data_IF_685538924717
#
_entry.id   IF_685538924717
#
_cell.length_a   1.000
_cell.length_b   1.000
_cell.length_c   1.000
_cell.angle_alpha   90.00
_cell.angle_beta   90.00
_cell.angle_gamma   90.00
#
_symmetry.space_group_name_H-M   'P 1'
#
loop_
_entity.id
_entity.type
_entity.pdbx_description
1 polymer ?
#
# COMPACT_ATOMS: atom_id res chain seq x y z
N UNK A 1 17.30 47.84 5.33
CA UNK A 1 16.73 48.58 4.30
C UNK A 1 16.28 47.34 3.20
N UNK A 2 17.50 46.28 2.88
CA UNK A 2 17.16 45.31 2.15
C UNK A 2 16.34 43.93 2.46
N UNK A 3 16.07 43.72 3.89
CA UNK A 3 14.92 42.54 4.22
C UNK A 3 13.95 43.39 3.99
N UNK A 4 13.79 44.55 4.36
CA UNK A 4 12.34 45.33 4.22
C UNK A 4 11.71 45.56 2.57
N UNK A 5 12.64 44.85 1.64
CA UNK A 5 12.51 45.03 0.56
C UNK A 5 12.18 43.91 -0.24
N UNK A 6 13.08 42.81 0.69
CA UNK A 6 12.66 41.66 0.52
C UNK A 6 10.65 41.00 0.83
N UNK A 7 10.63 41.39 1.68
CA UNK A 7 9.14 41.30 2.31
C UNK A 7 8.01 41.70 1.38
N UNK A 8 8.55 42.82 0.40
CA UNK A 8 7.43 43.03 -0.26
C UNK A 8 7.09 42.19 -1.76
N UNK A 9 8.47 41.26 -2.42
CA UNK A 9 8.32 40.06 -2.76
C UNK A 9 7.94 39.03 -2.38
N UNK A 10 6.28 38.85 -2.38
CA UNK A 10 5.23 38.06 -2.47
C UNK A 10 5.04 37.50 -3.47
N UNK A 11 4.31 36.07 -4.12
CA UNK A 11 4.02 35.86 -5.51
C UNK A 11 2.07 36.69 -4.97
N UNK A 12 1.64 36.67 -6.16
CA UNK A 12 0.20 37.12 -6.08
C UNK A 12 -0.67 35.93 -5.39
N UNK A 13 -0.27 34.74 -5.74
CA UNK A 13 -0.59 33.52 -5.40
C UNK A 13 -0.12 33.03 -4.76
N UNK A 14 0.32 32.58 -3.12
CA UNK A 14 0.78 32.26 -1.99
C UNK A 14 -0.29 30.51 -2.49
N UNK A 15 0.80 29.56 -2.57
CA UNK A 15 0.43 28.01 -2.71
C UNK A 15 0.13 27.99 -1.11
N UNK A 16 -1.02 26.85 -0.55
CA UNK A 16 -1.73 27.18 0.34
C UNK A 16 -0.86 25.93 1.28
N UNK A 17 0.21 26.11 1.44
CA UNK A 17 1.34 24.92 1.60
C UNK A 17 1.42 25.72 2.94
N UNK A 18 1.74 24.48 4.11
CA UNK A 18 2.19 24.42 5.22
C UNK A 18 3.26 24.98 5.00
N UNK A 19 3.57 25.92 6.30
CA UNK A 19 5.07 26.34 6.54
C UNK A 19 6.35 25.80 6.44
N UNK A 20 5.97 24.31 7.17
CA UNK A 20 7.47 23.19 7.12
C UNK A 20 6.98 22.59 6.43
N UNK A 21 6.04 22.45 4.90
CA UNK A 21 6.05 21.85 3.78
C UNK A 21 7.77 21.25 2.97
N UNK A 22 7.60 20.06 3.05
CA UNK A 22 9.07 19.41 2.62
C UNK A 22 8.32 18.42 1.54
N UNK A 23 8.99 18.61 0.43
CA UNK A 23 8.48 17.61 -0.81
C UNK A 23 9.17 16.34 -0.65
N UNK A 24 8.67 15.29 -0.60
CA UNK A 24 9.44 14.45 0.00
C UNK A 24 10.21 13.46 -1.11
N UNK A 25 9.98 13.68 -2.29
CA UNK A 25 11.19 13.40 -3.78
C UNK A 25 12.85 14.32 -3.58
N UNK A 26 12.33 15.74 -2.72
CA UNK A 26 13.39 16.27 -2.99
C UNK A 26 13.86 16.22 -1.49
N UNK A 27 13.71 15.55 -0.45
CA UNK A 27 14.37 15.53 0.86
C UNK A 27 14.93 14.28 0.56
N UNK A 28 14.21 12.96 0.26
CA UNK A 28 14.96 12.13 -0.31
C UNK A 28 16.01 12.05 -1.29
N UNK A 29 16.45 12.93 -2.30
CA UNK A 29 17.32 13.30 -2.92
C UNK A 29 18.30 13.73 -2.61
N UNK A 30 17.78 14.91 -1.87
CA UNK A 30 19.14 15.79 -0.76
C UNK A 30 19.55 14.70 0.16
N UNK A 31 18.87 13.60 0.92
CA UNK A 31 19.45 12.70 1.95
C UNK A 31 20.83 11.79 0.86
N UNK A 32 19.95 11.20 -0.24
CA UNK A 32 20.82 10.45 -0.63
C UNK A 32 22.62 10.88 -1.19
N UNK A 33 22.13 12.24 -1.93
CA UNK A 33 23.45 12.80 -2.60
C UNK A 33 24.25 12.82 -1.58
N UNK A 34 23.57 13.81 -0.06
CA UNK A 34 24.10 13.97 0.73
C UNK A 34 25.13 13.19 1.18
N UNK A 35 24.79 11.47 1.85
CA UNK A 35 25.49 10.30 1.49
C UNK A 35 26.14 9.69 1.09
N UNK A 36 25.92 10.01 -0.39
CA UNK A 36 27.15 9.68 -1.51
C UNK A 36 28.34 11.06 -1.29
N UNK A 37 27.66 12.58 -1.23
CA UNK A 37 28.83 13.24 -0.84
C UNK A 37 30.02 12.80 0.16
N UNK A 38 29.33 12.28 1.14
CA UNK A 38 29.85 12.13 2.61
C UNK A 38 31.09 11.53 2.63
N UNK A 39 31.75 10.78 1.53
CA UNK A 39 32.18 9.17 1.82
C UNK A 39 32.60 8.66 2.92
N UNK A 40 31.30 8.70 3.85
CA UNK A 40 31.08 7.82 5.25
C UNK A 40 29.66 7.49 5.12
N UNK A 41 29.56 6.31 3.99
CA UNK A 41 27.88 6.00 3.95
C UNK A 41 28.57 4.46 4.16
N UNK A 42 27.53 3.35 4.98
CA UNK A 42 27.40 2.24 4.79
C UNK A 42 26.11 1.58 4.41
N UNK A 43 26.05 0.28 3.77
CA UNK A 43 24.78 -0.16 3.51
C UNK A 43 23.67 -0.52 4.05
N UNK A 44 22.48 -0.37 3.88
CA UNK A 44 20.92 -0.51 4.44
C UNK A 44 20.48 -1.25 3.54
N UNK A 45 20.09 -2.50 3.75
CA UNK A 45 18.81 -3.58 2.97
C UNK A 45 17.82 -3.53 3.99
N UNK A 46 16.70 -3.35 3.21
CA UNK A 46 15.42 -3.89 3.69
C UNK A 46 14.18 -4.40 3.00
N UNK A 47 14.16 -5.73 3.56
CA UNK A 47 12.98 -6.49 3.08
C UNK A 47 12.05 -6.50 3.61
N UNK A 48 10.69 -6.53 2.71
CA UNK A 48 9.30 -7.00 3.12
C UNK A 48 9.20 -8.37 2.93
N UNK A 49 8.90 -9.09 3.79
CA UNK A 49 8.22 -10.49 3.86
C UNK A 49 6.36 -10.37 3.19
N UNK A 50 6.55 -11.35 2.92
CA UNK A 50 4.69 -11.38 3.00
C UNK A 50 4.52 -12.72 2.55
N UNK A 51 3.09 -13.37 2.41
CA UNK A 51 2.81 -14.56 1.88
C UNK A 51 3.87 -15.40 1.11
N UNK A 52 3.37 -16.93 1.36
CA UNK A 52 4.07 -17.85 0.10
C UNK A 52 5.45 -17.78 0.49
N UNK A 53 6.37 -16.84 1.48
CA UNK A 53 7.85 -16.32 1.42
C UNK A 53 8.14 -15.41 0.33
N UNK A 54 7.31 -15.02 0.05
CA UNK A 54 7.46 -13.86 -1.37
C UNK A 54 8.12 -12.84 -0.09
N UNK A 55 9.46 -12.19 -0.76
CA UNK A 55 10.37 -11.51 -0.01
C UNK A 55 10.81 -9.74 -1.56
N UNK A 56 10.18 -8.80 -1.05
CA UNK A 56 10.82 -7.94 -1.58
C UNK A 56 12.14 -6.87 -1.19
N UNK A 57 12.99 -6.52 -2.01
CA UNK A 57 14.42 -6.17 -1.32
C UNK A 57 14.64 -4.77 -1.93
N UNK A 58 15.09 -3.81 -1.07
CA UNK A 58 15.11 -2.73 -1.17
C UNK A 58 16.83 -2.66 -0.84
N UNK A 59 17.57 -2.08 -1.31
CA UNK A 59 18.78 -1.83 -1.20
C UNK A 59 19.29 -0.36 -1.38
N UNK A 60 19.82 0.38 -0.29
CA UNK A 60 20.26 2.07 -0.17
C UNK A 60 21.56 1.70 0.45
N UNK A 61 22.46 3.02 1.00
CA UNK A 61 22.85 3.51 1.43
C UNK A 61 22.67 4.51 2.67
N UNK A 62 23.26 5.00 4.31
CA UNK A 62 22.56 5.48 4.94
C UNK A 62 24.22 6.10 5.55
N UNK A 63 23.88 7.37 6.63
CA UNK A 63 25.56 7.60 6.35
C UNK A 63 25.88 6.54 7.57
N UNK A 64 27.70 6.25 8.27
CA UNK A 64 28.20 5.93 9.12
C UNK A 64 27.94 6.02 10.33
N UNK A 65 27.55 5.49 11.54
CA UNK A 65 27.38 5.86 12.90
C UNK A 65 27.99 6.65 13.64
N UNK A 66 29.25 6.81 12.62
CA UNK A 66 30.14 7.93 13.29
C UNK A 66 30.04 9.48 12.27
N UNK A 67 29.03 9.85 11.50
CA UNK A 67 28.71 10.70 10.63
C UNK A 67 28.27 11.69 11.43
N UNK A 68 27.86 13.16 11.81
CA UNK A 68 27.61 14.36 12.15
C UNK A 68 26.12 14.21 11.63
N UNK A 69 26.07 13.44 10.44
CA UNK A 69 24.55 13.26 10.33
C UNK A 69 23.92 12.08 10.32
N UNK A 70 24.61 11.05 11.36
CA UNK A 70 23.78 9.61 11.48
C UNK A 70 22.39 10.06 11.98
N UNK A 71 22.06 10.93 12.64
CA UNK A 71 20.43 11.05 13.19
C UNK A 71 19.64 11.31 12.14
N UNK A 72 20.50 11.79 10.83
CA UNK A 72 18.61 11.19 10.10
C UNK A 72 18.49 10.27 9.44
N UNK A 73 19.29 9.27 9.51
CA UNK A 73 19.05 8.25 9.16
C UNK A 73 17.74 7.25 9.95
N UNK A 74 17.41 7.66 11.25
CA UNK A 74 16.41 7.20 11.21
C UNK A 74 14.95 8.06 10.54
N UNK A 75 15.03 8.98 11.00
CA UNK A 75 13.70 9.51 9.55
C UNK A 75 13.55 9.27 8.35
N UNK A 76 14.83 9.03 7.93
CA UNK A 76 15.43 8.39 6.52
C UNK A 76 14.63 7.00 6.45
N UNK A 77 14.80 6.16 7.44
CA UNK A 77 14.72 4.55 7.59
C UNK A 77 13.40 4.39 7.78
N UNK A 78 12.97 4.94 8.40
CA UNK A 78 11.46 5.23 9.09
C UNK A 78 10.50 5.23 8.14
N UNK A 79 10.68 6.56 7.38
CA UNK A 79 9.71 6.50 6.08
C UNK A 79 9.92 5.57 5.12
N UNK A 80 11.06 5.70 4.51
CA UNK A 80 11.40 4.58 3.77
C UNK A 80 10.72 3.57 4.02
N UNK A 81 11.05 2.50 4.85
CA UNK A 81 10.01 1.08 5.19
C UNK A 81 8.76 1.55 5.25
N UNK A 82 8.14 2.32 5.75
CA UNK A 82 6.63 2.69 6.05
C UNK A 82 5.95 2.71 4.63
N UNK A 83 6.63 3.34 3.78
CA UNK A 83 6.33 3.78 2.00
C UNK A 83 6.81 2.47 1.28
N UNK A 84 7.59 1.30 1.60
CA UNK A 84 7.86 0.55 1.36
C UNK A 84 6.83 -0.92 2.06
N UNK A 85 6.78 -0.55 3.44
CA UNK A 85 5.43 -1.52 3.24
C UNK A 85 4.26 -1.45 3.39
N UNK A 86 3.69 0.19 2.78
CA UNK A 86 2.20 0.03 2.13
C UNK A 86 2.27 0.11 0.57
N UNK A 87 3.59 -0.40 0.08
CA UNK A 87 3.73 -0.21 -1.67
C UNK A 87 3.24 -1.87 -1.65
N UNK A 88 4.12 -2.53 -1.24
CA UNK A 88 4.23 -4.25 -1.16
C UNK A 88 3.15 -4.96 -0.08
N UNK A 89 2.85 -4.29 1.32
CA UNK A 89 2.66 -5.92 1.82
C UNK A 89 3.25 -6.32 2.35
N UNK A 90 2.88 -6.91 3.64
CA UNK A 90 3.87 -7.50 4.26
C UNK A 90 3.63 -7.71 5.70
N UNK A 91 4.00 -9.03 6.51
CA UNK A 91 3.82 -8.78 8.00
C UNK A 91 5.75 -9.05 8.56
N UNK A 92 6.56 -9.10 7.78
CA UNK A 92 7.59 -9.44 8.07
C UNK A 92 8.49 -7.98 7.80
N UNK A 93 9.61 -6.85 8.65
CA UNK A 93 10.70 -6.51 8.09
C UNK A 93 11.96 -7.15 8.43
N UNK A 94 12.67 -7.02 7.01
CA UNK A 94 13.93 -7.71 7.25
C UNK A 94 15.06 -6.52 7.30
N UNK A 95 16.06 -5.97 8.30
CA UNK A 95 17.00 -5.01 8.48
C UNK A 95 17.87 -5.26 8.41
N UNK A 96 19.35 -5.54 7.39
CA UNK A 96 20.69 -5.47 7.20
C UNK A 96 21.00 -4.07 7.34
N UNK A 97 22.20 -3.66 8.01
CA UNK A 97 22.74 -2.62 8.14
C UNK A 97 23.22 -2.39 9.58
N UNK A 98 23.45 -1.04 9.78
CA UNK A 98 23.63 -0.58 11.37
C UNK A 98 22.69 -1.18 12.44
N UNK A 99 23.10 -1.62 13.09
CA UNK A 99 22.49 -1.86 14.82
C UNK A 99 21.51 -0.50 15.12
N UNK A 100 22.05 0.32 15.25
CA UNK A 100 21.20 1.74 16.00
C UNK A 100 20.01 1.40 15.51
N UNK A 101 19.88 1.71 13.39
CA UNK A 101 19.19 1.90 12.42
C UNK A 101 18.14 0.46 13.33
N UNK A 102 18.52 -0.84 12.92
CA UNK A 102 17.52 -1.56 13.86
C UNK A 102 17.21 -1.74 14.65
N UNK A 103 17.35 -1.62 15.80
CA UNK A 103 16.94 -1.27 17.20
C UNK A 103 16.36 -0.14 17.06
N UNK A 104 16.24 0.82 16.79
CA UNK A 104 15.70 2.28 16.12
C UNK A 104 13.76 1.49 15.52
N UNK A 105 13.89 1.38 15.10
CA UNK A 105 12.96 0.65 14.04
C UNK A 105 12.42 -0.29 14.99
N UNK A 106 13.11 -1.35 15.39
CA UNK A 106 12.34 -2.14 16.32
C UNK A 106 11.54 -1.53 17.12
N UNK A 107 12.06 -0.83 17.51
CA UNK A 107 10.97 0.17 18.93
C UNK A 107 9.91 1.00 18.19
N UNK A 108 9.88 1.31 16.89
CA UNK A 108 8.72 1.92 16.41
C UNK A 108 7.71 0.80 15.95
N UNK A 109 8.13 -0.04 15.54
CA UNK A 109 7.36 -1.20 14.85
C UNK A 109 6.78 -1.96 16.00
N UNK A 110 7.03 -1.49 17.34
CA UNK A 110 6.24 -2.11 18.69
C UNK A 110 5.09 -2.19 18.85
N UNK A 111 4.27 -2.70 19.38
CA UNK A 111 2.94 -2.43 20.21
C UNK A 111 2.77 -1.35 20.84
N UNK A 112 3.61 -0.26 21.50
CA UNK A 112 3.40 0.63 22.01
C UNK A 112 4.62 2.05 21.03
N UNK A 113 4.97 1.55 20.16
CA UNK A 113 5.81 2.42 19.17
C UNK A 113 5.06 3.35 18.23
N UNK A 114 5.46 4.62 17.76
CA UNK A 114 4.25 5.29 16.50
C UNK A 114 4.24 4.72 15.52
N UNK A 115 4.57 3.29 14.88
CA UNK A 115 4.32 2.29 13.82
C UNK A 115 3.22 1.05 14.80
N UNK A 116 3.12 1.84 15.72
CA UNK A 116 1.83 0.13 16.03
C UNK A 116 0.89 0.34 15.53
N UNK A 117 -0.04 1.26 14.82
CA UNK A 117 -1.29 0.89 13.86
C UNK A 117 -0.51 0.48 12.23
N UNK A 118 0.46 0.89 11.99
CA UNK A 118 1.08 -0.08 10.77
C UNK A 118 1.29 -1.42 11.24
N UNK A 119 1.41 -1.98 12.33
CA UNK A 119 1.87 -3.26 12.52
C UNK A 119 0.72 -3.96 12.87
N UNK A 120 0.03 -3.51 13.77
CA UNK A 120 -1.17 -4.13 14.17
C UNK A 120 -1.96 -3.98 12.83
N UNK A 121 -2.34 -3.12 11.50
CA UNK A 121 -2.82 -3.72 10.60
C UNK A 121 -2.48 -4.41 9.92
N UNK A 122 -1.12 -4.40 9.24
CA UNK A 122 -0.48 -5.24 8.92
C UNK A 122 -0.22 -6.60 9.19
N UNK A 123 -0.33 -6.99 10.52
CA UNK A 123 -0.72 -8.17 11.08
C UNK A 123 -2.02 -8.94 10.58
N UNK A 124 -3.02 -7.92 11.10
CA UNK A 124 -4.61 -8.56 10.50
C UNK A 124 -4.40 -8.74 9.55
N UNK A 125 -4.17 -7.96 7.91
CA UNK A 125 -4.69 -8.04 7.00
C UNK A 125 -3.34 -9.83 6.67
N UNK A 126 -2.22 -9.80 7.01
CA UNK A 126 -1.55 -10.96 6.89
C UNK A 126 -1.95 -12.47 8.02
N UNK A 127 -2.83 -11.75 8.58
CA UNK A 127 -3.19 -13.41 10.02
C UNK A 127 -1.59 -13.89 10.86
N UNK A 128 -0.85 -12.70 10.82
CA UNK A 128 0.34 -13.17 11.12
C UNK A 128 0.95 -12.28 12.39
N UNK A 129 1.30 -12.67 12.87
CA UNK A 129 2.43 -11.98 14.18
C UNK A 129 3.34 -10.81 13.13
N UNK A 130 3.55 -9.30 13.46
CA UNK A 130 4.16 -8.16 12.70
C UNK A 130 5.41 -8.44 13.52
N UNK A 131 6.92 -8.76 12.92
CA UNK A 131 7.74 -8.62 13.02
C UNK A 131 8.67 -7.99 12.54
N UNK A 132 10.17 -7.57 13.30
CA UNK A 132 11.22 -6.52 12.91
C UNK A 132 12.14 -7.17 12.65
N UNK A 133 12.65 -8.01 11.98
CA UNK A 133 13.97 -8.69 12.16
C UNK A 133 14.74 -8.45 11.52
N UNK A 134 16.48 -8.29 12.47
CA UNK A 134 18.00 -7.92 11.66
C UNK A 134 19.02 -9.50 11.27
N UNK A 135 19.34 -8.82 10.01
CA UNK A 135 20.08 -10.01 9.60
C UNK A 135 21.40 -8.97 9.13
N UNK A 136 22.53 -10.63 8.83
CA UNK A 136 23.52 -9.66 8.21
C UNK A 136 23.48 -9.42 6.84
N UNK A 137 23.98 -8.26 6.11
CA UNK A 137 23.15 -8.02 4.90
C UNK A 137 23.95 -8.92 4.45
N UNK A 138 24.71 -9.90 4.09
CA UNK A 138 25.38 -10.99 3.17
C UNK A 138 24.22 -12.44 3.80
N UNK A 139 23.16 -11.86 4.98
CA UNK A 139 22.14 -13.20 5.06
C UNK A 139 21.23 -12.75 4.42
N UNK A 140 20.64 -11.97 4.15
CA UNK A 140 19.56 -11.82 3.45
C UNK A 140 19.16 -12.12 2.60
N UNK A 141 17.36 -12.97 2.29
CA UNK A 141 17.04 -13.28 1.47
C UNK A 141 17.11 -13.19 0.24
N UNK A 142 17.56 -13.20 -1.14
CA UNK A 142 17.23 -12.81 -2.53
C UNK A 142 15.81 -12.30 -2.54
N UNK A 143 15.61 -11.84 -3.76
CA UNK A 143 14.77 -10.79 -3.86
C UNK A 143 13.26 -12.45 -4.16
N UNK A 144 12.18 -12.91 -3.86
CA UNK A 144 11.57 -13.91 -4.27
C UNK A 144 10.16 -13.03 -4.69
N UNK A 145 9.27 -12.47 -5.60
CA UNK A 145 8.00 -12.03 -5.80
C UNK A 145 7.66 -13.36 -7.11
N UNK A 146 6.10 -13.69 -6.67
CA UNK A 146 5.66 -14.38 -7.58
C UNK A 146 4.90 -13.35 -8.13
N UNK A 147 5.10 -13.42 -9.43
CA UNK A 147 3.88 -12.77 -10.54
C UNK A 147 2.80 -13.97 -11.22
N UNK A 148 1.49 -13.37 -11.32
CA UNK A 148 0.84 -14.67 -12.36
C UNK A 148 0.59 -13.66 -12.99
N UNK A 149 0.40 -14.37 -14.73
CA UNK A 149 0.21 -13.61 -15.68
C UNK A 149 -1.31 -13.40 -15.85
N UNK A 150 -1.50 -12.33 -16.11
CA UNK A 150 -3.07 -11.91 -16.28
C UNK A 150 -3.78 -12.29 -17.07
N UNK A 151 -2.62 -12.78 -18.62
CA UNK A 151 -3.75 -13.23 -19.32
C UNK A 151 -4.25 -12.23 -20.69
N UNK A 152 -3.97 -12.26 -21.70
CA UNK A 152 -4.34 -11.25 -22.81
C UNK A 152 -6.17 -11.57 -23.96
N UNK A 153 -6.74 -12.51 -22.91
CA UNK A 153 -7.63 -13.52 -23.66
C UNK A 153 -9.03 -12.24 -23.88
N UNK A 154 -9.74 -12.18 -24.86
CA UNK A 154 -10.64 -11.29 -25.46
C UNK A 154 -11.42 -11.83 -25.67
N UNK A 155 -12.00 -13.36 -25.57
CA UNK A 155 -12.63 -14.10 -26.72
C UNK A 155 -13.72 -14.52 -25.26
N UNK A 156 -15.00 -14.87 -25.73
CA UNK A 156 -15.85 -14.83 -24.64
C UNK A 156 -16.89 -14.44 -24.20
N UNK A 157 -17.95 -14.67 -23.52
CA UNK A 157 -18.75 -13.49 -22.67
C UNK A 157 -18.62 -13.50 -21.01
N UNK A 158 -17.94 -12.22 -20.77
CA UNK A 158 -17.16 -11.67 -19.79
C UNK A 158 -18.08 -10.80 -18.91
N UNK A 159 -18.03 -10.86 -17.59
CA UNK A 159 -17.86 -9.92 -16.52
C UNK A 159 -16.74 -8.94 -15.82
N UNK A 160 -17.00 -7.74 -16.49
CA UNK A 160 -16.20 -6.86 -15.21
C UNK A 160 -16.26 -6.17 -14.53
N UNK A 161 -16.16 -5.84 -13.14
CA UNK A 161 -16.58 -5.57 -12.12
C UNK A 161 -15.71 -4.50 -11.71
N UNK A 162 -16.30 -3.07 -10.96
CA UNK A 162 -15.46 -2.23 -9.87
C UNK A 162 -16.45 -1.95 -8.56
N UNK A 163 -15.96 -2.35 -7.50
CA UNK A 163 -16.78 -1.69 -6.40
C UNK A 163 -16.03 -0.90 -5.98
N UNK A 164 -16.61 0.15 -5.99
CA UNK A 164 -16.25 1.68 -5.34
C UNK A 164 -17.00 1.88 -3.43
N UNK A 165 -16.44 2.57 -3.08
CA UNK A 165 -16.98 3.18 -1.61
C UNK A 165 -18.03 3.74 -1.98
N UNK A 166 -18.23 4.92 -2.99
CA UNK A 166 -19.39 5.53 -3.41
C UNK A 166 -20.29 5.44 -4.98
N UNK A 167 -19.72 4.22 -5.97
CA UNK A 167 -20.54 3.29 -6.54
C UNK A 167 -19.94 2.41 -6.60
N UNK A 168 -20.70 1.39 -7.92
CA UNK A 168 -20.46 0.38 -8.14
C UNK A 168 -20.36 0.05 -9.55
N UNK A 169 -19.96 -0.09 -10.55
CA UNK A 169 -19.66 -0.76 -11.74
C UNK A 169 -19.69 -1.70 -12.31
N UNK A 170 -20.33 -1.84 -13.65
CA UNK A 170 -20.04 -3.46 -14.16
C UNK A 170 -20.10 -3.39 -16.11
N UNK A 171 -19.24 -4.26 -16.25
CA UNK A 171 -19.62 -4.16 -17.79
C UNK A 171 -19.41 -5.80 -18.12
N UNK A 172 -20.87 -6.01 -19.00
CA UNK A 172 -20.95 -7.58 -19.98
C UNK A 172 -19.59 -6.76 -21.51
N UNK A 173 -19.04 -8.09 -22.03
CA UNK A 173 -18.23 -8.07 -23.24
C UNK A 173 -18.66 -9.45 -23.63
N UNK A 174 -18.36 -8.89 -24.81
CA UNK A 174 -18.64 -10.28 -25.75
C UNK A 174 -17.35 -10.47 -26.77
N UNK A 175 -16.13 -11.36 -26.69
CA UNK A 175 -14.98 -11.00 -27.53
C UNK A 175 -14.26 -9.77 -27.70
N UNK A 176 -14.14 -8.90 -26.54
CA UNK A 176 -13.92 -8.10 -26.48
C UNK A 176 -14.39 -6.74 -26.53
N UNK A 177 -15.30 -6.54 -27.01
CA UNK A 177 -16.49 -5.86 -27.55
C UNK A 177 -17.49 -5.66 -26.15
N UNK A 178 -17.55 -4.26 -25.61
CA UNK A 178 -18.52 -4.04 -24.21
C UNK A 178 -20.02 -4.18 -24.95
N UNK A 179 -21.10 -4.86 -24.70
CA UNK A 179 -22.42 -4.85 -25.14
C UNK A 179 -23.53 -4.14 -23.93
N UNK A 180 -22.90 -4.27 -22.77
CA UNK A 180 -23.47 -3.51 -21.63
C UNK A 180 -22.39 -2.74 -20.64
N UNK A 181 -22.78 -1.78 -19.85
CA UNK A 181 -22.29 -0.76 -18.93
C UNK A 181 -22.94 0.08 -18.38
N UNK A 182 -23.07 -0.57 -16.82
CA UNK A 182 -23.90 0.34 -15.91
C UNK A 182 -22.86 1.21 -14.67
N UNK A 183 -22.97 2.39 -14.16
CA UNK A 183 -22.66 2.47 -12.95
C UNK A 183 -23.90 3.46 -12.51
N UNK A 184 -23.68 2.70 -10.75
CA UNK A 184 -24.86 3.03 -10.06
C UNK A 184 -24.27 3.87 -8.68
N UNK A 185 -24.50 5.22 -8.39
CA UNK A 185 -23.80 5.44 -7.06
C UNK A 185 -25.31 4.77 -6.04
N UNK A 186 -24.18 4.21 -5.22
CA UNK A 186 -24.60 3.76 -3.96
C UNK A 186 -23.35 4.11 -2.33
N UNK A 187 -23.70 3.65 -1.40
CA UNK A 187 -22.77 4.12 0.03
C UNK A 187 -23.12 2.79 0.74
N UNK A 188 -22.23 2.06 0.21
CA UNK A 188 -21.87 0.35 1.51
C UNK A 188 -21.47 0.54 2.21
N UNK A 189 -21.06 1.58 2.84
CA UNK A 189 -19.59 1.97 3.85
C UNK A 189 -20.90 2.23 5.37
N UNK A 190 -21.88 2.27 4.81
CA UNK A 190 -22.84 2.76 6.40
C UNK A 190 -23.97 1.45 6.05
N UNK A 191 -23.82 0.48 5.50
CA UNK A 191 -24.48 -0.41 5.11
C UNK A 191 -24.19 -1.77 6.60
N UNK A 192 -24.89 -2.15 7.13
CA UNK A 192 -24.76 -3.02 8.46
C UNK A 192 -24.89 -4.72 8.93
N UNK A 193 -25.95 -4.44 6.96
CA UNK A 193 -26.69 -5.72 6.37
C UNK A 193 -25.60 -6.59 5.56
N UNK A 194 -25.28 -7.90 5.85
CA UNK A 194 -24.26 -8.69 4.68
C UNK A 194 -25.18 -8.54 3.65
N UNK A 195 -26.54 -9.18 3.87
CA UNK A 195 -27.38 -9.45 2.61
C UNK A 195 -27.69 -8.04 1.51
N UNK A 196 -27.73 -6.76 2.12
CA UNK A 196 -27.33 -5.87 1.20
C UNK A 196 -26.41 -5.70 0.28
N UNK A 197 -24.80 -5.95 0.87
CA UNK A 197 -23.87 -6.17 -0.19
C UNK A 197 -24.00 -7.39 -1.40
N UNK A 198 -24.38 -8.37 -0.76
CA UNK A 198 -25.34 -9.43 -1.48
C UNK A 198 -25.94 -9.49 -2.62
N UNK A 199 -26.98 -8.54 -2.53
CA UNK A 199 -28.21 -8.60 -2.75
C UNK A 199 -27.94 -7.55 -4.20
N UNK A 200 -27.27 -6.24 -4.01
CA UNK A 200 -25.97 -5.25 -4.75
C UNK A 200 -25.48 -5.79 -5.62
N UNK A 201 -24.88 -6.53 -5.49
CA UNK A 201 -23.66 -7.13 -6.16
C UNK A 201 -24.10 -8.05 -7.40
N UNK A 202 -25.09 -8.78 -6.81
CA UNK A 202 -25.84 -10.10 -7.65
C UNK A 202 -26.85 -9.19 -8.57
N UNK A 203 -27.36 -8.54 -8.17
CA UNK A 203 -28.61 -8.09 -8.78
C UNK A 203 -27.28 -7.00 -10.37
N UNK A 204 -26.33 -6.45 -9.87
CA UNK A 204 -25.29 -5.91 -10.84
C UNK A 204 -24.92 -6.55 -11.85
N UNK A 205 -24.12 -7.73 -11.60
CA UNK A 205 -24.13 -9.09 -12.01
C UNK A 205 -25.43 -9.85 -13.11
N UNK A 206 -25.95 -9.94 -12.38
CA UNK A 206 -27.27 -10.66 -13.19
C UNK A 206 -27.69 -9.48 -14.21
N UNK A 207 -27.92 -7.96 -14.39
CA UNK A 207 -28.31 -7.37 -15.43
C UNK A 207 -27.12 -7.39 -16.11
N UNK A 208 -25.41 -7.67 -15.99
CA UNK A 208 -25.30 -7.26 -16.82
C UNK A 208 -24.82 -9.05 -17.71
N UNK A 209 -25.20 -10.07 -16.88
CA UNK A 209 -25.51 -11.27 -17.52
C UNK A 209 -26.72 -11.21 -18.88
N UNK A 210 -27.66 -10.90 -18.45
CA UNK A 210 -28.98 -10.45 -19.32
C UNK A 210 -28.59 -10.32 -20.73
N UNK A 211 -27.26 -9.15 -21.11
CA UNK A 211 -27.03 -9.14 -22.06
C UNK A 211 -25.75 -10.34 -23.06
N UNK A 212 -25.71 -10.98 -22.67
CA UNK A 212 -25.03 -12.11 -23.00
C UNK A 212 -25.64 -13.79 -23.61
N UNK A 213 -25.66 -14.42 -24.25
CA UNK A 213 -26.07 -15.79 -24.41
C UNK A 213 -25.29 -16.54 -23.04
N UNK A 214 -24.51 -16.49 -22.40
CA UNK A 214 -23.75 -17.22 -21.24
C UNK A 214 -22.62 -16.49 -20.56
N UNK A 215 -22.61 -16.63 -19.69
CA UNK A 215 -21.77 -16.14 -18.71
C UNK A 215 -20.26 -17.05 -18.65
N UNK A 216 -18.71 -16.94 -19.20
CA UNK A 216 -17.91 -18.03 -19.07
C UNK A 216 -16.83 -17.13 -18.12
N UNK A 217 -16.52 -15.82 -17.63
CA UNK A 217 -15.97 -15.42 -16.96
C UNK A 217 -16.59 -14.38 -16.04
N UNK A 218 -16.27 -13.98 -14.66
CA UNK A 218 -16.30 -12.98 -14.18
C UNK A 218 -14.55 -12.39 -13.27
N UNK A 219 -14.28 -11.25 -13.57
CA UNK A 219 -13.55 -10.54 -12.70
C UNK A 219 -13.44 -9.23 -12.50
N UNK A 220 -13.25 -8.79 -11.43
CA UNK A 220 -13.14 -7.10 -11.49
C UNK A 220 -12.28 -6.62 -10.13
N UNK A 221 -12.65 -5.20 -9.62
CA UNK A 221 -11.81 -5.00 -8.98
C UNK A 221 -12.71 -4.56 -7.01
N UNK A 222 -12.27 -4.30 -6.42
CA UNK A 222 -12.93 -3.55 -5.20
C UNK A 222 -11.82 -2.90 -4.30
N UNK A 223 -12.38 -1.98 -3.68
CA UNK A 223 -11.24 -1.06 -3.10
C UNK A 223 -11.15 -1.59 -1.44
N UNK A 224 -10.20 -2.20 -1.80
CA UNK A 224 -9.39 -3.12 -0.01
C UNK A 224 -8.39 -3.75 -0.53
N UNK A 225 -8.08 -4.60 0.68
CA UNK A 225 -6.97 -5.94 0.72
C UNK A 225 -7.58 -7.05 0.34
N UNK A 226 -7.25 -7.86 -0.63
CA UNK A 226 -7.71 -9.03 -1.04
C UNK A 226 -6.63 -10.44 -1.04
N UNK A 227 -6.99 -10.99 -0.49
CA UNK A 227 -6.00 -12.09 -0.55
C UNK A 227 -6.57 -13.15 -1.05
N UNK A 228 -5.81 -14.11 -2.07
CA UNK A 228 -6.47 -15.42 -2.48
C UNK A 228 -8.28 -15.33 -2.46
N UNK A 229 -8.62 -14.59 -3.12
CA UNK A 229 -9.99 -14.18 -3.45
C UNK A 229 -10.81 -14.51 -2.29
N UNK A 230 -10.31 -14.00 -0.63
CA UNK A 230 -10.52 -13.40 0.79
C UNK A 230 -10.43 -11.84 0.85
N UNK A 231 -11.47 -11.31 1.53
CA UNK A 231 -11.16 -10.02 1.93
C UNK A 231 -10.79 -10.15 2.83
N UNK A 232 -9.83 -9.02 3.13
CA UNK A 232 -9.02 -8.85 4.28
C UNK A 232 -9.21 -7.59 5.07
N UNK A 233 -9.68 -6.68 3.99
CA UNK A 233 -9.90 -5.20 4.58
C UNK A 233 -10.30 -4.66 3.11
N UNK A 234 -11.83 -4.15 3.55
CA UNK A 234 -12.63 -3.61 2.13
C UNK A 234 -13.49 -2.01 2.23
N UNK A 235 -13.37 -1.40 1.62
CA UNK A 235 -13.99 0.11 2.33
C UNK A 235 -15.78 -0.33 2.11
N UNK A 236 -15.92 -0.91 1.95
CA UNK A 236 -17.27 -1.36 1.27
C UNK A 236 -17.62 -2.41 2.15
N UNK A 237 -17.25 -2.96 3.24
CA UNK A 237 -17.99 -3.67 4.42
C UNK A 237 -17.17 -2.27 5.70
N UNK A 238 -17.08 -1.20 5.95
CA UNK A 238 -17.03 -0.67 6.97
C UNK A 238 -17.94 -0.78 7.93
N UNK A 239 -19.54 -0.48 7.92
CA UNK A 239 -20.58 -0.97 7.95
C UNK A 239 -20.56 -1.86 9.05
N UNK A 240 -19.77 -3.43 8.96
CA UNK A 240 -20.25 -4.50 8.83
C UNK A 240 -19.48 -4.76 9.82
N UNK A 241 -20.15 -5.12 11.68
CA UNK A 241 -19.11 -5.87 12.43
C UNK A 241 -18.18 -7.00 12.04
N UNK A 242 -16.90 -6.55 12.86
CA UNK A 242 -16.09 -7.76 12.48
C UNK A 242 -16.86 -9.25 13.14
N UNK A 243 -17.47 -9.13 13.79
CA UNK A 243 -18.02 -10.35 14.30
C UNK A 243 -19.25 -11.20 13.08
N UNK A 244 -19.95 -10.19 12.75
CA UNK A 244 -20.79 -10.31 11.85
C UNK A 244 -19.95 -10.85 10.57
N UNK A 245 -18.88 -10.15 10.15
CA UNK A 245 -17.93 -10.28 9.09
C UNK A 245 -17.59 -11.58 8.63
N UNK A 246 -17.12 -12.06 9.83
CA UNK A 246 -16.20 -13.42 10.08
C UNK A 246 -17.22 -14.61 10.07
N UNK A 247 -18.79 -14.49 10.29
CA UNK A 247 -19.69 -15.37 10.24
C UNK A 247 -20.30 -15.45 9.00
N UNK A 248 -20.20 -14.45 7.79
CA UNK A 248 -20.66 -14.53 6.53
C UNK A 248 -19.96 -14.80 5.10
#
# INVERSE_FOLDING_TARGET
>A
MSEKLLSLVKPKIVLPLDDNFLPAVLWNYSFLDSVHSSKKSVPLTIGIEKEDDSVSIYKTKVFSDESDFAPSNYFYTEQLIKTLLWIYGGYKIIIGGSKKICEYIKKLYSGEGKRAFDAKFMSGIYEKPFTVVTMNIDEIPSVKEKSIPLGGHLEGCRIGFDLGASDRKVSAVIDGKAVFSEEVVWNPGTQNEPSYHYHEIMSMLHRAAAHMPRVDAIGGSSAGIYINNRVMSASIFRGISHELFEKK
#
